data_IF_308632006476
#
_entry.id   IF_308632006476
#
_cell.length_a   1.000
_cell.length_b   1.000
_cell.length_c   1.000
_cell.angle_alpha   90.00
_cell.angle_beta   90.00
_cell.angle_gamma   90.00
#
_symmetry.space_group_name_H-M   'P 1'
#
loop_
_entity.id
_entity.type
_entity.pdbx_description
1 polymer ?
#
# COMPACT_ATOMS: atom_id res chain seq x y z
N UNK A 1 -6.54 16.97 18.41
CA UNK A 1 -5.58 17.29 18.34
C UNK A 1 -4.61 17.14 17.14
N UNK A 2 -4.14 17.88 16.64
CA UNK A 2 -3.45 17.63 15.41
C UNK A 2 -2.59 16.28 15.36
N UNK A 3 -2.52 15.53 14.28
CA UNK A 3 -1.26 14.18 14.34
C UNK A 3 -0.77 14.58 12.99
N UNK A 4 0.04 13.61 12.82
CA UNK A 4 1.03 13.59 11.76
C UNK A 4 0.48 12.35 11.09
N UNK A 5 0.14 11.59 10.03
CA UNK A 5 0.56 10.37 9.09
C UNK A 5 1.97 10.55 8.55
N UNK A 6 2.88 9.38 8.59
CA UNK A 6 4.15 9.64 7.72
C UNK A 6 4.14 7.94 6.67
N UNK A 7 3.73 8.69 5.60
CA UNK A 7 3.48 7.39 4.77
C UNK A 7 5.16 7.48 3.66
N UNK A 8 5.58 6.14 3.67
CA UNK A 8 6.49 5.48 3.10
C UNK A 8 7.43 6.14 3.99
N UNK A 9 7.74 7.21 4.90
CA UNK A 9 8.90 6.86 5.85
C UNK A 9 8.88 6.38 7.54
N UNK A 10 9.85 5.97 8.33
CA UNK A 10 11.15 5.53 7.53
C UNK A 10 10.79 4.07 6.86
N UNK A 11 12.00 3.94 6.25
CA UNK A 11 11.92 2.83 5.23
C UNK A 11 13.59 1.84 5.77
N UNK A 12 14.11 2.47 6.73
CA UNK A 12 15.36 1.99 6.96
C UNK A 12 15.28 1.82 8.49
N UNK A 13 16.35 1.10 8.94
CA UNK A 13 16.65 0.87 10.74
C UNK A 13 17.34 1.88 11.09
N UNK A 14 18.07 2.66 10.64
CA UNK A 14 18.87 3.78 11.20
C UNK A 14 18.08 4.95 10.86
N UNK A 15 17.00 5.76 9.44
CA UNK A 15 16.17 6.36 10.05
C UNK A 15 14.70 6.34 11.05
N UNK A 16 14.61 5.16 10.98
CA UNK A 16 13.68 4.42 12.37
C UNK A 16 14.51 4.97 13.77
N UNK A 17 15.51 4.49 13.93
CA UNK A 17 16.70 5.10 15.26
C UNK A 17 16.73 6.65 15.37
N UNK A 18 16.95 7.05 13.72
CA UNK A 18 17.32 8.89 13.98
C UNK A 18 16.19 9.58 14.13
N UNK A 19 15.27 8.94 13.78
CA UNK A 19 13.44 9.77 13.55
C UNK A 19 13.17 9.93 15.25
N UNK A 20 13.19 8.48 16.27
CA UNK A 20 12.68 7.98 17.39
C UNK A 20 13.38 9.41 18.27
N UNK A 21 14.89 9.66 18.26
CA UNK A 21 15.78 10.40 19.01
C UNK A 21 14.80 11.57 18.96
N UNK A 22 15.13 12.00 17.44
CA UNK A 22 14.27 13.68 17.11
C UNK A 22 13.27 13.67 17.72
N UNK A 23 12.09 12.42 17.71
CA UNK A 23 10.91 13.17 18.56
C UNK A 23 11.13 13.10 19.79
N UNK A 24 12.09 12.33 20.29
CA UNK A 24 12.51 11.98 21.86
C UNK A 24 13.29 13.49 22.21
N UNK A 25 13.62 14.46 21.55
CA UNK A 25 13.99 15.15 22.03
C UNK A 25 12.77 16.69 21.80
N UNK A 26 11.94 16.51 21.29
CA UNK A 26 10.53 17.21 20.89
C UNK A 26 9.74 16.85 21.93
N UNK A 27 9.89 15.90 23.00
CA UNK A 27 9.34 15.19 23.38
C UNK A 27 7.53 14.19 22.95
N UNK A 28 7.82 14.02 21.80
CA UNK A 28 7.05 13.25 21.00
C UNK A 28 7.66 12.05 21.03
N UNK A 29 6.59 11.00 20.43
CA UNK A 29 6.73 9.70 20.31
C UNK A 29 5.90 9.11 18.83
N UNK A 30 6.11 8.11 18.31
CA UNK A 30 5.44 7.09 17.32
C UNK A 30 4.55 6.13 18.18
N UNK A 31 3.33 6.88 17.86
CA UNK A 31 1.99 6.29 18.76
C UNK A 31 1.73 4.94 17.84
N UNK A 32 1.65 4.23 16.55
CA UNK A 32 1.70 3.40 15.81
C UNK A 32 2.39 3.78 14.95
N UNK A 33 2.68 2.03 14.45
CA UNK A 33 3.29 1.80 13.33
C UNK A 33 2.29 0.91 12.50
N UNK A 34 1.82 1.01 11.40
CA UNK A 34 0.55 0.81 10.77
C UNK A 34 1.28 -0.54 9.44
N UNK A 35 1.41 -1.72 9.54
CA UNK A 35 1.40 -2.39 8.52
C UNK A 35 0.57 -2.87 8.00
N UNK A 36 0.74 -2.75 6.24
CA UNK A 36 -0.72 -3.56 5.02
C UNK A 36 -0.04 -4.47 4.98
N UNK A 37 -0.73 -5.70 5.13
CA UNK A 37 0.38 -6.97 5.31
C UNK A 37 -0.67 -7.69 3.83
N UNK A 38 0.29 -8.01 3.01
CA UNK A 38 -0.23 -8.45 1.77
C UNK A 38 0.43 -9.45 0.81
N UNK A 39 -0.51 -10.58 0.00
CA UNK A 39 0.36 -11.06 -0.44
C UNK A 39 0.86 -10.77 -2.00
N UNK A 40 2.26 -10.71 -2.06
CA UNK A 40 2.67 -10.55 -2.83
C UNK A 40 2.41 -11.31 -4.43
N UNK A 41 2.27 -12.41 -4.46
CA UNK A 41 1.78 -12.87 -5.91
C UNK A 41 0.21 -12.33 -6.40
N UNK A 42 -0.61 -11.96 -5.70
CA UNK A 42 -1.77 -11.44 -5.58
C UNK A 42 -1.75 -10.43 -5.66
N UNK A 43 -0.79 -8.98 -5.32
CA UNK A 43 -0.52 -8.12 -5.39
C UNK A 43 -0.02 -7.75 -7.37
N UNK A 44 1.34 -8.58 -7.20
CA UNK A 44 1.58 -8.77 -9.04
C UNK A 44 0.40 -9.02 -9.77
N UNK A 45 -0.23 -9.81 -9.55
CA UNK A 45 -1.42 -10.42 -10.57
C UNK A 45 -2.51 -9.36 -10.75
N UNK A 46 -2.86 -8.38 -9.34
CA UNK A 46 -4.20 -7.75 -9.57
C UNK A 46 -3.22 -6.09 -10.19
N UNK A 47 -1.86 -5.75 -10.11
CA UNK A 47 -1.56 -4.73 -10.69
C UNK A 47 -1.24 -5.28 -11.80
N UNK A 48 -0.26 -6.21 -12.07
CA UNK A 48 -0.04 -6.41 -14.12
C UNK A 48 -1.40 -6.78 -14.96
N UNK A 49 -2.20 -7.25 -14.18
CA UNK A 49 -3.29 -7.47 -15.03
C UNK A 49 -4.38 -6.10 -15.34
N UNK A 50 -3.63 -5.13 -14.49
CA UNK A 50 -4.99 -3.75 -14.61
C UNK A 50 -4.21 -2.91 -15.70
N UNK A 51 -5.52 -1.93 -16.51
CA UNK A 51 -5.44 -1.42 -17.58
C UNK A 51 -7.26 -0.29 -17.68
N UNK A 52 -6.80 0.36 -18.18
CA UNK A 52 -7.56 1.84 -18.08
C UNK A 52 -8.36 2.28 -19.80
N UNK A 53 -9.63 2.25 -19.46
CA UNK A 53 -9.71 3.59 -20.97
C UNK A 53 -9.53 4.35 -21.04
N UNK A 54 -8.46 4.89 -21.91
CA UNK A 54 -7.70 5.94 -22.13
C UNK A 54 -8.44 7.18 -22.05
N UNK A 55 -9.46 7.34 -22.99
CA UNK A 55 -10.57 8.11 -23.41
C UNK A 55 -11.22 8.89 -21.91
N UNK A 56 -11.93 8.26 -21.20
CA UNK A 56 -12.59 8.29 -19.71
C UNK A 56 -12.17 8.16 -18.35
N UNK A 57 -11.02 7.32 -18.03
CA UNK A 57 -10.15 7.07 -16.98
C UNK A 57 -10.62 5.71 -16.48
N UNK A 58 -11.87 5.38 -16.82
CA UNK A 58 -12.57 3.85 -16.44
C UNK A 58 -11.36 2.51 -16.24
N UNK A 59 -11.71 2.04 -15.19
CA UNK A 59 -10.31 0.59 -15.20
C UNK A 59 -11.51 -0.44 -15.11
N UNK A 60 -10.27 -1.56 -15.38
CA UNK A 60 -10.35 -2.53 -15.87
C UNK A 60 -9.09 -3.57 -15.36
N UNK A 61 -9.54 -5.21 -15.11
CA UNK A 61 -8.69 -5.86 -14.83
C UNK A 61 -9.26 -7.09 -15.62
N UNK A 62 -7.77 -7.84 -16.33
CA UNK A 62 -7.85 -9.03 -17.44
C UNK A 62 -8.44 -9.83 -16.96
N UNK A 63 -8.18 -10.09 -15.47
CA UNK A 63 -9.27 -11.55 -15.09
C UNK A 63 -10.50 -10.95 -14.28
N UNK A 64 -10.56 -10.38 -13.03
CA UNK A 64 -11.34 -10.23 -12.29
C UNK A 64 -12.71 -8.83 -12.58
N UNK A 65 -12.19 -8.49 -13.74
CA UNK A 65 -13.27 -7.12 -14.00
C UNK A 65 -12.62 -6.67 -15.22
N UNK A 66 -13.18 -7.71 -16.35
CA UNK A 66 -13.30 -7.36 -18.01
C UNK A 66 -14.12 -6.45 -18.48
N UNK A 67 -13.73 -6.08 -19.34
CA UNK A 67 -15.45 -5.07 -20.10
C UNK A 67 -16.26 -6.05 -20.49
N UNK A 68 -17.55 -5.67 -20.67
CA UNK A 68 -18.61 -6.83 -21.23
C UNK A 68 -18.37 -7.45 -22.40
N UNK A 69 -18.02 -6.13 -23.42
CA UNK A 69 -17.30 -6.54 -24.52
C UNK A 69 -16.16 -6.69 -24.21
N UNK A 70 -15.14 -7.22 -25.25
CA UNK A 70 -13.79 -7.40 -25.35
C UNK A 70 -13.36 -6.44 -26.19
N UNK A 71 -12.76 -5.27 -25.76
CA UNK A 71 -11.86 -4.26 -26.01
C UNK A 71 -13.46 -2.87 -26.29
N UNK A 72 -14.03 -2.99 -25.95
CA UNK A 72 -15.19 -2.18 -25.84
C UNK A 72 -15.40 -1.14 -23.91
N UNK A 73 -14.99 0.06 -24.13
CA UNK A 73 -15.26 0.20 -22.97
C UNK A 73 -16.75 0.55 -22.27
N UNK A 74 -17.02 -0.28 -21.83
CA UNK A 74 -18.98 -0.42 -21.06
C UNK A 74 -19.20 1.18 -20.85
N UNK A 75 -18.47 2.15 -19.80
CA UNK A 75 -18.58 3.41 -19.96
C UNK A 75 -18.89 4.55 -21.23
N UNK A 76 -17.93 4.37 -21.99
CA UNK A 76 -17.86 5.53 -22.90
C UNK A 76 -17.63 4.79 -24.49
N UNK A 77 -17.54 3.68 -24.82
CA UNK A 77 -17.74 2.75 -25.46
C UNK A 77 -16.74 3.08 -26.63
N UNK A 78 -15.21 3.75 -25.87
CA UNK A 78 -14.23 3.71 -26.67
C UNK A 78 -12.98 2.16 -26.79
N UNK A 79 -12.46 1.95 -27.84
CA UNK A 79 -11.82 1.33 -28.16
C UNK A 79 -10.51 1.47 -27.44
N UNK A 80 -10.08 2.49 -27.37
CA UNK A 80 -8.48 3.15 -26.71
C UNK A 80 -8.41 2.57 -25.19
N UNK A 81 -7.36 1.47 -25.34
CA UNK A 81 -7.21 1.28 -23.77
C UNK A 81 -5.37 1.64 -23.51
N UNK A 82 -5.06 1.86 -22.25
CA UNK A 82 -4.01 1.50 -21.75
C UNK A 82 -3.47 1.09 -20.70
N UNK A 83 -2.32 0.88 -19.94
CA UNK A 83 -1.30 0.02 -19.45
C UNK A 83 -0.81 0.84 -18.64
N UNK A 84 -0.62 0.93 -17.51
CA UNK A 84 0.58 2.04 -16.76
C UNK A 84 1.99 1.56 -16.83
N UNK A 85 2.55 2.42 -17.20
CA UNK A 85 4.26 1.54 -17.35
C UNK A 85 5.37 0.81 -16.30
N UNK A 86 4.64 1.41 -15.03
CA UNK A 86 4.77 0.79 -13.85
C UNK A 86 4.40 -0.41 -13.06
N UNK A 87 2.89 -0.83 -13.91
CA UNK A 87 2.06 -2.24 -13.75
C UNK A 87 3.29 -3.72 -13.93
N UNK A 88 4.18 -3.25 -14.51
CA UNK A 88 5.00 -4.94 -15.51
C UNK A 88 5.56 -5.39 -14.19
N UNK A 89 5.18 -6.82 -14.51
CA UNK A 89 5.43 -7.88 -13.23
C UNK A 89 6.88 -7.88 -12.62
N UNK A 90 7.55 -7.68 -13.29
CA UNK A 90 9.30 -7.23 -13.12
C UNK A 90 9.49 -6.12 -11.68
N UNK A 91 9.05 -4.75 -12.81
CA UNK A 91 9.06 -3.66 -11.83
C UNK A 91 8.42 -4.01 -10.32
N UNK A 92 6.99 -5.16 -10.16
CA UNK A 92 6.44 -4.89 -9.29
C UNK A 92 7.33 -5.98 -8.11
N UNK A 93 8.00 -6.77 -8.82
CA UNK A 93 8.28 -7.57 -7.61
C UNK A 93 9.86 -7.32 -7.37
N UNK A 94 10.51 -6.06 -8.15
CA UNK A 94 11.64 -5.57 -8.23
C UNK A 94 11.28 -4.30 -6.64
N UNK A 95 10.15 -4.00 -6.83
CA UNK A 95 9.93 -2.89 -5.99
C UNK A 95 9.41 -4.01 -4.57
N UNK A 96 8.72 -5.00 -4.52
CA UNK A 96 8.20 -5.97 -3.16
C UNK A 96 9.85 -5.89 -2.57
N UNK A 97 10.82 -6.93 -3.41
CA UNK A 97 11.74 -6.99 -3.23
C UNK A 97 12.80 -6.14 -2.40
N UNK A 98 12.70 -4.60 -2.59
CA UNK A 98 13.39 -3.60 -1.92
C UNK A 98 12.11 -3.06 -1.09
N UNK A 99 11.56 -3.59 -1.01
CA UNK A 99 10.39 -2.93 0.34
C UNK A 99 11.21 -4.47 1.61
N UNK A 100 11.36 -5.50 0.99
CA UNK A 100 11.29 -6.60 1.97
C UNK A 100 12.64 -6.69 2.87
N UNK A 101 13.61 -5.90 1.68
CA UNK A 101 14.97 -6.01 2.20
C UNK A 101 15.46 -4.68 2.77
N UNK A 102 14.70 -3.73 2.94
CA UNK A 102 15.31 -2.26 3.38
C UNK A 102 13.85 -2.04 4.88
N UNK A 103 12.87 -2.10 4.27
CA UNK A 103 11.27 -1.78 4.91
C UNK A 103 10.98 -2.81 6.28
N UNK A 104 11.23 -4.30 5.55
CA UNK A 104 10.58 -4.67 6.30
C UNK A 104 11.69 -4.93 7.93
N UNK A 105 12.58 -5.10 7.92
CA UNK A 105 13.70 -4.76 8.63
C UNK A 105 13.35 -3.72 9.75
N UNK A 106 12.59 -3.05 10.02
CA UNK A 106 11.69 -2.15 10.86
C UNK A 106 10.68 -2.44 11.65
N UNK A 107 10.30 -3.54 11.13
CA UNK A 107 9.06 -4.16 11.60
C UNK A 107 10.02 -4.99 13.14
N UNK A 108 10.82 -5.57 13.28
CA UNK A 108 11.18 -6.46 14.35
C UNK A 108 11.40 -4.75 15.39
N UNK A 109 12.00 -3.52 14.87
CA UNK A 109 12.47 -2.77 15.50
C UNK A 109 10.99 -1.76 16.78
N UNK A 110 9.95 -1.77 15.22
CA UNK A 110 8.54 -1.07 16.18
C UNK A 110 7.64 -2.19 16.96
N UNK A 111 8.24 -3.57 16.82
CA UNK A 111 7.12 -4.26 17.48
C UNK A 111 7.96 -4.22 18.91
N UNK A 112 9.55 -4.31 18.97
CA UNK A 112 9.96 -4.51 20.33
C UNK A 112 9.62 -3.17 20.93
N UNK A 113 8.98 -2.54 20.59
CA UNK A 113 8.17 -0.41 21.25
C UNK A 113 7.00 -1.20 21.76
N UNK A 114 6.65 -1.99 20.76
CA UNK A 114 4.91 -2.42 21.21
C UNK A 114 4.19 -1.09 20.56
N UNK A 115 4.45 -0.57 19.67
CA UNK A 115 3.45 0.11 18.64
C UNK A 115 3.28 0.01 17.36
N UNK A 116 4.45 -1.67 17.58
CA UNK A 116 3.25 -1.65 15.62
C UNK A 116 2.13 -2.81 15.84
N UNK A 117 1.18 -2.94 14.92
CA UNK A 117 0.06 -3.03 14.19
C UNK A 117 -0.30 -4.02 12.80
N UNK A 118 -0.54 -4.78 12.49
CA UNK A 118 -0.34 -5.29 11.38
C UNK A 118 -2.03 -5.26 10.98
N UNK A 119 -1.91 -5.01 10.04
CA UNK A 119 -3.65 -5.07 9.64
C UNK A 119 -3.30 -5.43 8.17
N UNK A 120 -4.57 -6.81 7.83
CA UNK A 120 -4.85 -7.38 6.41
C UNK A 120 -5.04 -6.34 5.55
N UNK A 121 -4.21 -6.41 4.64
CA UNK A 121 -4.08 -5.47 3.42
C UNK A 121 -4.89 -5.76 1.99
N UNK A 122 -5.30 -6.81 2.13
CA UNK A 122 -5.99 -7.82 1.17
C UNK A 122 -7.60 -7.90 1.44
N UNK A 123 -7.89 -7.60 2.74
CA UNK A 123 -9.39 -7.14 2.92
C UNK A 123 -9.87 -5.64 1.68
N UNK A 124 -11.48 -5.94 2.04
CA UNK A 124 -12.53 -4.90 1.23
C UNK A 124 -11.46 -3.66 2.23
N UNK A 125 -12.07 -2.42 0.80
CA UNK A 125 -11.04 -1.16 1.38
C UNK A 125 -12.08 -0.52 2.81
N UNK A 126 -13.15 -0.89 2.57
CA UNK A 126 -14.06 -0.28 4.07
C UNK A 126 -13.46 -0.99 5.44
N UNK A 127 -13.38 -2.56 5.46
CA UNK A 127 -12.86 -3.21 6.58
C UNK A 127 -11.42 -2.76 7.01
N UNK A 128 -10.45 -2.82 5.83
CA UNK A 128 -9.43 -1.80 6.15
C UNK A 128 -9.32 -0.52 6.55
N UNK A 129 -9.93 0.30 6.68
CA UNK A 129 -10.37 1.42 6.76
C UNK A 129 -10.77 1.68 8.35
N UNK A 130 -12.01 0.39 8.54
CA UNK A 130 -12.61 0.55 9.79
C UNK A 130 -11.36 -0.36 10.87
N UNK A 131 -10.75 -0.90 10.29
CA UNK A 131 -9.26 -1.62 11.52
C UNK A 131 -8.19 -0.83 11.47
N UNK A 132 -7.77 0.34 10.35
CA UNK A 132 -6.40 1.22 10.56
C UNK A 132 -7.17 2.26 12.41
N UNK A 133 -9.17 2.23 11.81
CA UNK A 133 -9.17 3.53 12.56
C UNK A 133 -9.41 3.10 13.91
N UNK A 134 -10.02 1.49 14.17
CA UNK A 134 -9.47 1.04 15.50
C UNK A 134 -8.84 1.28 16.22
N UNK A 135 -7.50 0.76 15.28
CA UNK A 135 -6.02 0.84 15.93
C UNK A 135 -5.81 2.67 16.47
N UNK A 136 -5.94 3.60 15.50
CA UNK A 136 -5.94 4.93 15.93
C UNK A 136 -6.91 5.41 17.01
N UNK A 137 -8.10 5.31 17.49
CA UNK A 137 -8.64 5.70 18.07
C UNK A 137 -8.74 5.02 19.65
N UNK A 138 -8.03 3.87 19.73
CA UNK A 138 -8.01 3.00 20.43
C UNK A 138 -9.05 2.57 20.90
N UNK A 139 -9.02 1.11 21.45
CA UNK A 139 -10.33 0.37 21.89
C UNK A 139 -11.43 1.29 22.46
#
# INVERSE_FOLDING_TARGET
AEGIILDGFPRTTEQAKAFDIMLKEKDLRINHVIQLEVNEEEIVERLSGRFSCTDCGMGYHEKFSAPANKGICDKCKSTNFTRRSDDSPKTLRNRLSAYKEQTALILPYYSTKGCLKSIDGMAEMDIVFDEIKKVIDGD
#
